data_IF_731514461961
#
_entry.id   IF_731514461961
#
_cell.length_a   1.000
_cell.length_b   1.000
_cell.length_c   1.000
_cell.angle_alpha   90.00
_cell.angle_beta   90.00
_cell.angle_gamma   90.00
#
_symmetry.space_group_name_H-M   'P 1'
#
loop_
_entity.id
_entity.type
_entity.pdbx_description
1 polymer ?
#
# COMPACT_ATOMS: atom_id res chain seq x y z
N UNK A 1 -23.30 1.24 -28.39
CA UNK A 1 -23.53 0.67 -27.21
C UNK A 1 -21.97 0.13 -26.55
N UNK A 2 -20.77 0.73 -25.74
CA UNK A 2 -19.94 0.12 -25.27
C UNK A 2 -20.21 -0.82 -24.06
N UNK A 3 -20.37 -1.70 -24.09
CA UNK A 3 -19.82 -2.71 -22.87
C UNK A 3 -19.32 -2.11 -21.58
N UNK A 4 -19.17 -0.78 -21.18
CA UNK A 4 -18.30 -0.94 -20.27
C UNK A 4 -18.53 -1.93 -19.08
N UNK A 5 -17.47 -3.33 -19.66
CA UNK A 5 -17.61 -4.40 -18.43
C UNK A 5 -17.04 -4.08 -16.85
N UNK A 6 -18.08 -4.43 -16.16
CA UNK A 6 -17.94 -4.06 -14.93
C UNK A 6 -16.62 -4.06 -13.97
N UNK A 7 -15.80 -2.75 -14.31
CA UNK A 7 -14.41 -3.11 -13.81
C UNK A 7 -14.55 -3.59 -12.54
N UNK A 8 -13.66 -4.55 -12.47
CA UNK A 8 -13.46 -5.17 -10.70
C UNK A 8 -12.98 -4.41 -9.60
N UNK A 9 -12.49 -3.61 -10.54
CA UNK A 9 -11.44 -2.84 -9.17
C UNK A 9 -11.94 -1.23 -9.82
N UNK A 10 -13.10 -0.82 -10.44
CA UNK A 10 -13.71 0.33 -10.20
C UNK A 10 -13.64 1.54 -8.95
N UNK A 11 -13.22 0.67 -7.61
CA UNK A 11 -13.48 0.96 -6.60
C UNK A 11 -12.13 0.95 -5.71
N UNK A 12 -11.66 2.35 -5.48
CA UNK A 12 -9.87 2.39 -5.03
C UNK A 12 -9.85 1.55 -3.96
N UNK A 13 -10.99 1.54 -2.71
CA UNK A 13 -10.96 0.37 -1.49
C UNK A 13 -10.56 -0.94 -1.91
N UNK A 14 -11.46 -1.47 -3.03
CA UNK A 14 -11.10 -2.67 -3.66
C UNK A 14 -10.28 -2.88 -4.26
N UNK A 15 -9.68 -1.98 -4.69
CA UNK A 15 -8.12 -2.07 -5.78
C UNK A 15 -7.12 -2.27 -4.37
N UNK A 16 -7.11 -1.28 -3.31
CA UNK A 16 -5.75 -1.39 -2.49
C UNK A 16 -6.35 -2.30 -1.54
N UNK A 17 -7.44 -3.31 -1.47
CA UNK A 17 -7.52 -4.58 -0.05
C UNK A 17 -6.50 -5.95 -1.62
N UNK A 18 -6.68 -5.34 -2.57
CA UNK A 18 -5.97 -6.51 -3.29
C UNK A 18 -4.66 -6.20 -3.66
N UNK A 19 -4.29 -4.91 -3.59
CA UNK A 19 -2.90 -4.61 -3.49
C UNK A 19 -1.99 -5.14 -2.35
N UNK A 20 -3.02 -5.15 -1.50
CA UNK A 20 -2.23 -5.59 0.00
C UNK A 20 -2.42 -6.84 -0.15
N UNK A 21 -3.25 -7.63 -0.26
CA UNK A 21 -3.17 -8.92 -0.29
C UNK A 21 -1.97 -9.97 -1.16
N UNK A 22 -1.45 -9.31 -2.45
CA UNK A 22 -0.67 -9.37 -3.00
C UNK A 22 0.69 -8.84 -2.23
N UNK A 23 0.85 -7.96 -1.89
CA UNK A 23 1.90 -7.41 -1.33
C UNK A 23 2.20 -8.40 0.11
N UNK A 24 0.97 -8.62 0.44
CA UNK A 24 1.13 -9.88 1.84
C UNK A 24 1.27 -11.07 1.55
N UNK A 25 1.51 -11.21 0.28
CA UNK A 25 1.75 -13.02 0.17
C UNK A 25 2.78 -12.84 -1.01
N UNK A 26 4.08 -11.31 -1.14
CA UNK A 26 5.26 -11.90 -1.36
C UNK A 26 5.99 -11.33 0.41
N UNK A 27 6.89 -12.11 0.33
CA UNK A 27 7.94 -12.01 1.31
C UNK A 27 8.62 -10.51 1.35
N UNK A 28 8.60 -10.06 2.22
CA UNK A 28 9.06 -8.59 1.89
C UNK A 28 10.97 -8.57 2.46
N UNK A 29 11.55 -8.42 1.29
CA UNK A 29 12.76 -8.14 1.78
C UNK A 29 13.49 -7.62 2.86
N UNK A 30 14.91 -7.47 3.00
CA UNK A 30 15.44 -6.60 3.94
C UNK A 30 14.67 -5.02 4.32
N UNK A 31 14.48 -4.80 5.55
CA UNK A 31 14.13 -3.34 5.72
C UNK A 31 12.31 -3.51 5.62
N UNK A 32 12.14 -4.67 5.22
CA UNK A 32 10.58 -5.00 5.17
C UNK A 32 9.70 -4.19 3.52
N UNK A 33 10.50 -4.59 2.91
CA UNK A 33 10.51 -3.34 1.42
C UNK A 33 10.05 -4.54 0.44
N UNK A 34 8.82 -4.10 -0.43
CA UNK A 34 8.22 -4.84 -1.58
C UNK A 34 8.49 -4.20 -2.56
N UNK A 35 8.81 -5.10 -3.48
CA UNK A 35 9.05 -4.29 -5.29
C UNK A 35 7.45 -4.35 -5.86
N UNK A 36 7.49 -2.80 -6.11
CA UNK A 36 5.80 -2.65 -6.49
C UNK A 36 5.76 -3.87 -8.08
N UNK A 37 6.63 -3.82 -8.46
CA UNK A 37 6.48 -4.98 -10.17
C UNK A 37 5.94 -6.31 -9.85
N UNK A 38 6.56 -6.83 -8.44
CA UNK A 38 5.91 -8.31 -8.19
C UNK A 38 4.27 -7.71 -7.45
N UNK A 39 3.61 -6.46 -7.33
CA UNK A 39 2.53 -6.14 -6.76
C UNK A 39 1.52 -5.77 -8.45
N UNK A 40 2.22 -5.09 -8.86
CA UNK A 40 1.61 -4.82 -10.31
C UNK A 40 1.58 -5.67 -11.28
N UNK A 41 2.50 -6.51 -11.40
CA UNK A 41 2.00 -8.06 -12.54
C UNK A 41 0.85 -8.92 -11.89
N UNK A 42 1.37 -9.43 -10.96
CA UNK A 42 -0.20 -10.16 -10.43
C UNK A 42 -1.64 -9.57 -10.66
N UNK A 43 -1.40 -8.63 -10.22
CA UNK A 43 -2.61 -7.33 -10.61
C UNK A 43 -3.02 -6.85 -11.69
N UNK A 44 -2.20 -6.64 -12.61
CA UNK A 44 -2.77 -6.46 -13.98
C UNK A 44 -3.09 -7.60 -14.66
N UNK A 45 -1.88 -8.50 -14.75
CA UNK A 45 -2.03 -10.07 -15.69
C UNK A 45 -2.78 -10.70 -15.06
N UNK A 46 -2.82 -11.13 -13.78
CA UNK A 46 -4.02 -12.36 -13.04
C UNK A 46 -5.05 -11.59 -12.78
N UNK A 47 -5.52 -10.79 -12.35
CA UNK A 47 -6.48 -10.15 -11.77
C UNK A 47 -7.59 -9.32 -12.86
N UNK A 48 -6.55 -8.64 -14.07
CA UNK A 48 -7.06 -8.04 -14.78
C UNK A 48 -7.57 -6.64 -15.12
N UNK A 49 -6.66 -6.03 -13.87
CA UNK A 49 -6.95 -4.19 -13.32
C UNK A 49 -6.22 -3.91 -14.28
N UNK A 50 -6.82 -2.39 -14.76
CA UNK A 50 -5.65 -1.33 -15.65
C UNK A 50 -4.87 -0.74 -14.24
N UNK A 51 -3.76 -0.39 -15.35
CA UNK A 51 -2.99 0.67 -14.70
C UNK A 51 -3.48 1.54 -13.75
N UNK A 52 -4.34 2.55 -14.09
CA UNK A 52 -5.42 3.60 -13.89
C UNK A 52 -6.02 2.92 -12.58
N UNK A 53 -6.42 1.79 -12.25
CA UNK A 53 -7.02 1.26 -11.34
C UNK A 53 -5.97 1.16 -10.09
N UNK A 54 -4.93 0.43 -10.43
CA UNK A 54 -3.94 0.22 -9.84
C UNK A 54 -3.30 1.61 -8.85
N UNK A 55 -3.25 2.49 -9.86
CA UNK A 55 -2.85 3.89 -9.48
C UNK A 55 -3.52 4.38 -7.99
N UNK A 56 -5.19 4.02 -8.59
CA UNK A 56 -5.81 4.58 -7.54
C UNK A 56 -6.11 4.12 -6.16
N UNK A 57 -6.25 2.33 -6.17
CA UNK A 57 -5.79 1.55 -4.81
C UNK A 57 -4.65 1.78 -4.07
N UNK A 58 -3.57 2.47 -4.83
CA UNK A 58 -2.47 2.74 -4.32
C UNK A 58 -2.32 3.72 -3.47
N UNK A 59 -2.61 5.04 -4.40
CA UNK A 59 -3.13 6.57 -3.73
C UNK A 59 -4.26 6.19 -2.86
N UNK A 60 -5.21 4.86 -2.67
CA UNK A 60 -6.11 5.04 -1.16
C UNK A 60 -5.30 4.37 -0.40
N UNK A 61 -4.39 3.49 -0.60
CA UNK A 61 -3.66 2.85 0.52
C UNK A 61 -2.61 3.57 1.17
N UNK A 62 -1.95 4.69 0.51
CA UNK A 62 -1.15 5.33 1.12
C UNK A 62 -1.66 6.25 1.96
N UNK A 63 -3.24 7.01 1.56
CA UNK A 63 -4.09 8.22 2.02
C UNK A 63 -4.27 7.24 3.13
N UNK A 64 -4.70 6.23 3.03
CA UNK A 64 -5.07 4.75 4.77
C UNK A 64 -3.86 4.49 5.43
N UNK A 65 -2.71 4.87 5.27
CA UNK A 65 -1.44 4.30 5.90
C UNK A 65 -1.25 3.27 5.69
N UNK A 66 -1.57 2.43 5.03
CA UNK A 66 -1.62 0.54 4.79
C UNK A 66 -0.35 0.60 4.05
N UNK A 67 0.46 1.57 3.03
CA UNK A 67 1.49 1.46 1.97
C UNK A 67 1.91 2.88 2.30
N UNK A 68 3.57 2.48 2.43
CA UNK A 68 4.76 3.84 2.07
C UNK A 68 5.46 3.40 1.19
N UNK A 69 4.96 4.29 -0.31
CA UNK A 69 5.75 4.43 -1.31
C UNK A 69 7.03 4.92 -1.00
N UNK A 70 8.20 4.29 -1.13
CA UNK A 70 9.32 5.14 -0.82
C UNK A 70 9.38 5.90 -2.61
N UNK A 71 10.79 6.99 -2.00
CA UNK A 71 11.09 8.13 -2.63
C UNK A 71 11.63 7.78 -4.14
N UNK A 72 11.97 6.65 -4.23
CA UNK A 72 12.51 6.19 -5.53
C UNK A 72 11.13 4.92 -6.83
N UNK A 73 10.36 5.25 -5.99
CA UNK A 73 8.93 4.39 -6.37
C UNK A 73 9.03 3.35 -6.99
N UNK A 74 10.48 2.45 -6.63
CA UNK A 74 10.47 1.04 -7.78
C UNK A 74 10.03 0.14 -5.86
N UNK A 75 9.92 1.03 -4.97
CA UNK A 75 9.60 -0.20 -3.45
C UNK A 75 8.15 0.27 -2.72
N UNK A 76 7.33 -0.28 -2.10
CA UNK A 76 6.68 -0.26 -1.21
C UNK A 76 6.97 -0.88 0.08
N UNK A 77 6.41 -0.47 1.02
CA UNK A 77 6.67 -0.98 2.19
C UNK A 77 5.01 -1.20 3.27
N UNK A 78 5.17 -2.28 3.94
CA UNK A 78 3.68 -2.12 4.19
C UNK A 78 3.79 -1.76 5.85
N UNK A 79 3.17 -0.60 6.02
CA UNK A 79 3.39 0.20 7.57
C UNK A 79 1.99 -0.73 8.27
N UNK A 80 2.36 -0.81 9.40
CA UNK A 80 1.69 -1.34 10.61
C UNK A 80 -0.15 -0.73 10.50
N UNK A 81 -0.58 0.07 9.87
CA UNK A 81 -2.10 0.23 9.96
C UNK A 81 -2.50 -0.90 8.98
N UNK A 82 -1.91 -1.08 7.89
CA UNK A 82 -2.23 -1.99 6.81
C UNK A 82 -1.38 -3.61 7.52
N UNK A 83 -1.64 -3.86 8.49
CA UNK A 83 -0.93 -4.98 8.83
C UNK A 83 -2.30 -5.47 10.16
N UNK A 84 -3.07 -4.72 10.87
CA UNK A 84 -4.34 -4.75 11.68
C UNK A 84 -5.35 -4.66 11.11
N UNK A 85 -5.76 -4.73 9.63
CA UNK A 85 -6.61 -5.14 9.19
C UNK A 85 -7.25 -6.18 9.71
N UNK A 86 -6.89 -7.52 10.33
CA UNK A 86 -6.93 -8.63 11.30
C UNK A 86 -6.73 -8.28 12.70
N UNK A 87 -7.43 -7.92 13.37
CA UNK A 87 -7.00 -7.67 14.95
C UNK A 87 -6.72 -6.74 15.45
N UNK A 88 -7.29 -6.18 16.24
CA UNK A 88 -7.08 -4.91 16.97
C UNK A 88 -6.49 -4.51 17.61
N UNK A 89 -6.17 -2.61 17.48
CA UNK A 89 -5.41 -2.09 18.47
C UNK A 89 -4.42 -1.66 18.60
N UNK A 90 -4.09 -0.20 18.46
CA UNK A 90 -2.99 0.27 19.76
C UNK A 90 -1.83 0.96 18.43
N UNK A 91 -0.89 1.65 19.17
CA UNK A 91 -1.24 3.14 19.01
C UNK A 91 0.28 3.85 18.07
N UNK A 92 0.21 5.00 17.54
CA UNK A 92 1.41 5.38 16.93
C UNK A 92 2.19 5.32 17.37
N UNK A 93 3.54 4.70 17.25
CA UNK A 93 5.00 5.66 17.74
C UNK A 93 5.02 6.84 17.88
N UNK A 94 4.67 7.68 18.46
CA UNK A 94 5.12 9.59 18.82
C UNK A 94 7.12 9.21 18.27
N UNK A 95 7.59 9.79 17.63
CA UNK A 95 8.40 10.56 17.39
C UNK A 95 8.73 11.15 18.51
N UNK A 96 9.84 10.89 19.34
CA UNK A 96 10.08 11.92 20.14
C UNK A 96 11.03 12.97 19.16
N UNK A 97 10.80 13.98 19.21
CA UNK A 97 11.26 15.40 18.58
C UNK A 97 11.87 16.15 19.70
N UNK A 98 13.20 15.36 19.34
CA UNK A 98 14.53 15.85 20.49
C UNK A 98 14.87 17.52 20.11
N UNK A 99 14.05 17.91 21.01
CA UNK A 99 14.30 19.59 21.30
C UNK A 99 14.96 19.55 22.81
N UNK A 100 16.67 19.53 22.15
CA UNK A 100 17.65 19.63 23.08
C UNK A 100 17.72 21.29 23.28
N UNK A 101 16.78 21.68 24.53
CA UNK A 101 17.95 22.93 24.84
C UNK A 101 18.64 22.63 25.79
N UNK A 102 19.85 23.30 25.31
CA UNK A 102 21.01 23.85 25.62
C UNK A 102 20.79 24.99 26.04
N UNK A 103 20.71 25.12 27.26
CA UNK A 103 21.00 26.74 27.96
C UNK A 103 22.09 26.85 28.41
N UNK A 104 23.30 27.46 28.10
CA UNK A 104 24.08 28.28 29.21
C UNK A 104 24.91 27.75 30.18
#
# INVERSE_FOLDING_TARGET
MKLTADRPYANPEKAARRIMEHARAFEPIQDGRIYIEKINYPFIDKDGASPAEYSAGLKYAIEHGWLEKHESGTYVKILHAGNSTCSREMPQRRRPSSSVKFDR
#
